data_IF_884354897048
#
_entry.id   IF_884354897048
#
_cell.length_a   1.000
_cell.length_b   1.000
_cell.length_c   1.000
_cell.angle_alpha   90.00
_cell.angle_beta   90.00
_cell.angle_gamma   90.00
#
_symmetry.space_group_name_H-M   'P 1'
#
loop_
_entity.id
_entity.type
_entity.pdbx_description
1 polymer ?
#
# COMPACT_ATOMS: atom_id res chain seq x y z
N UNK A 1 1.81 -0.10 8.79
CA UNK A 1 1.22 0.01 8.03
C UNK A 1 1.34 -1.42 7.53
N UNK A 2 -0.13 -2.37 7.35
CA UNK A 2 0.06 -3.41 6.86
C UNK A 2 -0.47 -3.78 5.47
N UNK A 3 -0.70 -4.50 4.71
CA UNK A 3 -1.38 -4.50 3.73
C UNK A 3 -1.43 -6.35 3.59
N UNK A 4 -2.81 -6.30 4.17
CA UNK A 4 -2.69 -8.23 3.59
C UNK A 4 -2.13 -8.90 2.19
N UNK A 5 -3.12 -8.41 1.47
CA UNK A 5 -3.22 -8.54 -0.03
C UNK A 5 -1.41 -8.53 -0.40
N UNK A 6 -0.80 -7.55 0.00
CA UNK A 6 1.04 -7.93 -0.02
C UNK A 6 1.78 -9.06 0.47
N UNK A 7 1.44 -8.83 1.97
CA UNK A 7 1.97 -10.13 2.55
C UNK A 7 2.20 -11.60 2.37
N UNK A 8 0.67 -11.72 1.33
CA UNK A 8 0.45 -12.86 0.52
C UNK A 8 1.43 -12.99 -0.37
N UNK A 9 2.34 -12.07 -1.03
CA UNK A 9 3.17 -12.07 -1.99
C UNK A 9 4.70 -12.96 -2.10
N UNK A 10 4.69 -12.70 -0.71
CA UNK A 10 5.94 -12.87 0.09
C UNK A 10 7.12 -12.55 -0.23
N UNK A 11 7.88 -11.99 -0.05
CA UNK A 11 9.07 -11.55 -0.15
C UNK A 11 9.06 -9.38 -0.08
N UNK A 12 8.11 -9.82 0.31
CA UNK A 12 8.01 -7.95 1.41
C UNK A 12 9.32 -7.79 2.16
N UNK A 13 9.81 -6.36 2.52
CA UNK A 13 10.67 -6.87 2.96
C UNK A 13 11.09 -5.90 4.26
N UNK A 14 10.11 -4.16 3.65
CA UNK A 14 9.85 -3.28 4.61
C UNK A 14 8.45 -2.80 3.97
N UNK A 15 7.52 -2.33 4.78
CA UNK A 15 6.75 -1.48 4.28
C UNK A 15 5.92 -0.40 5.28
N UNK A 16 6.47 0.74 4.25
CA UNK A 16 5.90 1.98 5.75
C UNK A 16 5.00 3.18 4.79
N UNK A 17 4.06 3.83 5.38
CA UNK A 17 3.11 4.80 5.17
C UNK A 17 3.34 5.81 5.95
N UNK A 18 3.55 7.38 5.52
CA UNK A 18 3.66 8.28 6.10
C UNK A 18 1.98 9.19 5.68
N UNK A 19 1.13 9.87 6.55
CA UNK A 19 0.50 10.79 6.32
C UNK A 19 0.39 11.89 5.47
N UNK A 20 0.18 11.98 4.38
CA UNK A 20 0.59 13.09 3.30
C UNK A 20 -0.21 14.12 2.89
N UNK A 21 -1.57 13.64 3.64
CA UNK A 21 -2.97 14.81 3.49
C UNK A 21 -4.13 14.27 4.42
N UNK A 22 -5.23 15.10 4.75
CA UNK A 22 -6.22 14.08 5.39
C UNK A 22 -6.62 13.00 5.00
N UNK A 23 -6.37 12.79 3.51
CA UNK A 23 -7.39 11.62 3.15
C UNK A 23 -6.35 10.87 2.09
N UNK A 24 -5.09 11.26 2.03
CA UNK A 24 -3.58 10.65 1.69
C UNK A 24 -2.75 10.20 2.55
N UNK A 25 -2.41 8.95 2.34
CA UNK A 25 -0.88 8.16 2.58
C UNK A 25 0.00 8.50 1.27
N UNK A 26 1.05 8.41 1.89
CA UNK A 26 2.32 7.78 0.98
C UNK A 26 3.19 6.75 1.41
N UNK A 27 3.03 5.65 0.55
CA UNK A 27 3.19 3.98 0.96
C UNK A 27 4.34 4.28 0.23
N UNK A 28 5.56 3.06 0.99
CA UNK A 28 6.94 3.02 0.43
C UNK A 28 6.67 1.61 1.00
N UNK A 29 7.12 0.83 -0.64
CA UNK A 29 7.53 -1.02 -0.23
C UNK A 29 8.90 -0.96 -0.80
N UNK A 30 9.36 -1.82 0.31
CA UNK A 30 10.65 -2.55 -0.17
C UNK A 30 10.19 -4.19 -0.02
N UNK A 31 10.78 -4.49 -1.90
CA UNK A 31 10.04 -6.00 -1.61
C UNK A 31 11.02 -6.42 -3.10
N UNK A 32 11.62 -7.63 -3.67
CA UNK A 32 12.01 -8.55 -4.73
C UNK A 32 11.13 -7.95 -5.82
N UNK A 33 12.16 -7.82 -6.89
CA UNK A 33 11.01 -7.33 -8.12
C UNK A 33 10.06 -8.07 -8.30
N UNK A 34 9.64 -9.47 -8.35
CA UNK A 34 8.92 -10.25 -8.62
C UNK A 34 7.58 -10.13 -7.58
N UNK A 35 7.64 -9.50 -6.65
CA UNK A 35 6.80 -8.34 -5.07
C UNK A 35 5.83 -7.99 -5.71
N UNK A 36 6.95 -6.45 -6.33
CA UNK A 36 6.88 -5.30 -6.26
C UNK A 36 5.77 -5.44 -7.78
N UNK A 37 6.14 -6.43 -8.40
CA UNK A 37 4.90 -6.49 -9.92
C UNK A 37 3.46 -7.09 -9.35
N UNK A 38 3.72 -7.92 -8.93
CA UNK A 38 2.07 -8.87 -8.19
C UNK A 38 1.79 -7.45 -7.53
N UNK A 39 2.15 -6.46 -6.91
CA UNK A 39 1.61 -6.10 -5.65
C UNK A 39 1.00 -4.54 -6.59
N UNK A 40 1.82 -4.13 -7.45
CA UNK A 40 1.37 -3.90 -8.82
C UNK A 40 0.05 -3.77 -9.82
N UNK A 41 0.36 -5.17 -10.18
CA UNK A 41 -1.04 -5.54 -9.92
C UNK A 41 -2.68 -5.67 -9.42
N UNK A 42 -1.95 -5.67 -8.11
CA UNK A 42 -3.42 -6.20 -7.17
C UNK A 42 -3.60 -4.76 -6.82
N UNK A 43 -3.08 -3.58 -6.96
CA UNK A 43 -3.38 -2.13 -7.27
C UNK A 43 -4.35 -1.78 -8.66
N UNK A 44 -3.59 -2.54 -9.62
CA UNK A 44 -4.78 -2.45 -10.70
C UNK A 44 -5.66 -2.72 -10.30
N UNK A 45 -6.14 -3.98 -9.98
CA UNK A 45 -6.84 -4.64 -9.75
C UNK A 45 -8.33 -4.30 -9.20
N UNK A 46 -8.10 -3.45 -8.61
CA UNK A 46 -8.62 -1.99 -7.28
C UNK A 46 -8.33 -1.86 -6.16
N UNK A 47 -9.58 -1.70 -5.23
CA UNK A 47 -9.47 -1.21 -4.01
C UNK A 47 -8.78 -2.17 -3.05
N UNK A 48 -7.80 -2.22 -2.21
CA UNK A 48 -7.00 -2.62 -1.36
C UNK A 48 -7.68 -2.28 0.52
N UNK A 49 -7.48 -3.29 1.33
CA UNK A 49 -8.03 -3.20 2.63
C UNK A 49 -6.18 -3.36 3.41
N UNK A 50 -6.07 -2.52 4.27
CA UNK A 50 -4.56 -2.47 5.27
C UNK A 50 -5.24 -1.96 6.48
N UNK A 51 -4.14 -1.54 7.03
CA UNK A 51 -4.32 -1.18 8.73
C UNK A 51 -3.24 -0.29 8.44
N UNK A 52 -3.55 1.10 9.18
CA UNK A 52 -2.69 2.04 9.16
C UNK A 52 -2.34 2.51 11.23
N UNK A 53 -1.28 2.00 11.47
CA UNK A 53 -1.27 2.30 12.82
C UNK A 53 -2.40 0.34 13.47
N UNK A 54 -3.02 0.72 14.18
CA UNK A 54 -3.89 -0.25 14.51
C UNK A 54 -5.68 0.33 14.01
N UNK A 55 -5.37 1.60 13.19
CA UNK A 55 -6.69 1.75 12.22
C UNK A 55 -7.03 1.23 11.03
N UNK A 56 -7.95 0.33 11.31
CA UNK A 56 -8.42 -0.29 9.43
C UNK A 56 -8.86 0.47 8.39
N UNK A 57 -8.32 0.36 7.50
CA UNK A 57 -8.36 1.68 6.47
C UNK A 57 -8.66 0.83 4.86
N UNK A 58 -9.49 1.85 3.81
CA UNK A 58 -9.63 1.07 2.42
C UNK A 58 -8.88 2.12 1.63
N UNK A 59 -7.96 2.00 1.33
CA UNK A 59 -7.14 1.93 -0.25
C UNK A 59 -7.96 2.15 -1.52
N UNK A 60 -8.49 3.33 -2.05
CA UNK A 60 -9.63 3.91 -3.05
C UNK A 60 -8.96 4.22 -4.61
N UNK A 61 -7.22 4.91 -4.36
CA UNK A 61 -6.63 5.28 -5.51
C UNK A 61 -5.37 5.52 -5.70
N UNK A 62 -4.57 5.43 -6.31
CA UNK A 62 -3.13 5.09 -6.27
C UNK A 62 -2.31 5.97 -7.36
N UNK A 63 -1.72 6.50 -6.87
CA UNK A 63 -0.57 7.20 -7.81
C UNK A 63 0.74 7.03 -7.40
N UNK A 64 1.75 6.29 -8.42
CA UNK A 64 2.87 5.93 -8.29
C UNK A 64 3.69 6.89 -8.46
N UNK A 65 5.04 7.48 -7.52
CA UNK A 65 5.50 8.51 -7.97
C UNK A 65 7.16 8.14 -8.25
N UNK A 66 7.54 7.02 -7.91
CA UNK A 66 9.02 6.79 -8.14
C UNK A 66 9.11 5.29 -8.86
N UNK A 67 9.84 4.90 -9.78
CA UNK A 67 10.38 3.64 -9.76
C UNK A 67 12.05 3.51 -10.59
N UNK A 68 12.72 4.54 -9.70
CA UNK A 68 13.77 4.18 -10.52
C UNK A 68 14.74 3.32 -9.36
N UNK A 69 14.00 2.75 -8.33
CA UNK A 69 15.03 2.06 -7.33
C UNK A 69 14.46 1.12 -7.73
N UNK A 70 15.67 0.11 -8.30
CA UNK A 70 15.12 -1.60 -8.15
C UNK A 70 14.37 -2.35 -7.05
N UNK A 71 13.17 -2.71 -6.48
CA UNK A 71 12.87 -3.50 -5.53
C UNK A 71 12.24 -2.90 -4.66
N UNK A 72 11.70 -1.12 -5.36
CA UNK A 72 10.96 -0.13 -4.06
C UNK A 72 10.07 0.32 -4.92
N UNK A 73 8.67 0.50 -4.54
CA UNK A 73 7.96 0.87 -4.82
C UNK A 73 6.98 2.05 -4.17
N UNK A 74 7.08 3.35 -4.39
CA UNK A 74 6.27 4.31 -3.57
C UNK A 74 5.20 4.63 -4.37
N UNK A 75 4.16 5.22 -3.56
CA UNK A 75 2.82 5.32 -4.30
C UNK A 75 2.41 6.19 -3.02
N UNK A 76 1.49 7.03 -3.92
CA UNK A 76 0.17 7.74 -2.81
C UNK A 76 -0.91 7.31 -3.39
N UNK A 77 -1.54 7.33 -1.56
CA UNK A 77 -2.88 6.41 -1.88
C UNK A 77 -4.49 7.23 -1.06
N UNK A 78 -4.88 7.70 -1.79
CA UNK A 78 -6.30 7.97 -1.45
C UNK A 78 -6.70 6.87 -0.12
N UNK A 79 -7.06 7.33 1.23
CA UNK A 79 -7.87 6.49 2.11
C UNK A 79 -8.90 6.48 2.67
N UNK A 80 -9.91 5.77 3.30
CA UNK A 80 -10.93 6.02 4.36
C UNK A 80 -10.72 4.77 5.26
N UNK A 81 -10.74 5.82 6.68
CA UNK A 81 -11.41 5.08 7.63
C UNK A 81 -12.55 3.92 7.39
N UNK A 82 -12.22 2.53 7.76
CA UNK A 82 -13.27 1.68 7.69
C UNK A 82 -13.63 1.32 8.81
N UNK A 83 -15.05 2.07 9.11
CA UNK A 83 -15.69 1.90 10.91
C UNK A 83 -16.21 0.46 10.58
N UNK A 84 -15.54 -0.45 11.40
CA UNK A 84 -16.49 -1.61 11.77
C UNK A 84 -17.22 -1.43 12.72
N UNK A 85 -18.36 -1.27 11.55
CA UNK A 85 -19.42 -0.94 12.71
C UNK A 85 -20.36 -2.12 13.09
N UNK A 86 -19.99 -2.09 14.64
CA UNK A 86 -20.50 -3.33 15.53
C UNK A 86 -21.57 -3.93 14.90
#
# INVERSE_FOLDING_TARGET
MTIPAFEELGGLQCMSAVQSGPDRLTVRIDAAKPAIRQAAARMMAGQLYATFGETPIKLLRYTVMNQGEPGRLVFDATYRVRRLDS
#
